data_IF_591625902895
#
_entry.id   IF_591625902895
#
_cell.length_a   1.000
_cell.length_b   1.000
_cell.length_c   1.000
_cell.angle_alpha   90.00
_cell.angle_beta   90.00
_cell.angle_gamma   90.00
#
_symmetry.space_group_name_H-M   'P 1'
#
loop_
_entity.id
_entity.type
_entity.pdbx_description
1 polymer ?
#
# COMPACT_ATOMS: atom_id res chain seq x y z
N UNK A 1 23.81 17.08 19.51
CA UNK A 1 24.03 16.94 17.83
C UNK A 1 22.70 17.38 17.26
N UNK A 2 22.81 18.70 17.24
CA UNK A 2 21.92 19.17 15.82
C UNK A 2 21.13 18.08 15.07
N UNK A 3 20.18 17.59 14.49
CA UNK A 3 19.72 17.07 13.12
C UNK A 3 19.50 17.89 12.76
N UNK A 4 20.27 18.40 10.88
CA UNK A 4 20.09 19.38 10.44
C UNK A 4 18.51 19.34 9.83
N UNK A 5 18.18 20.50 9.83
CA UNK A 5 17.19 21.07 9.68
C UNK A 5 16.29 20.20 8.25
N UNK A 6 16.66 19.68 7.10
CA UNK A 6 16.45 19.51 6.39
C UNK A 6 16.05 17.63 6.52
N UNK A 7 16.43 17.01 7.40
CA UNK A 7 16.24 15.35 7.94
C UNK A 7 14.85 15.57 8.87
N UNK A 8 14.46 16.47 8.86
CA UNK A 8 14.03 16.84 10.30
C UNK A 8 12.42 16.03 10.15
N UNK A 9 11.72 16.60 9.28
CA UNK A 9 10.36 15.75 8.34
C UNK A 9 10.13 15.54 7.29
N UNK A 10 10.35 14.03 6.56
CA UNK A 10 10.69 13.61 5.69
C UNK A 10 9.10 12.88 5.37
N UNK A 11 8.22 14.00 5.08
CA UNK A 11 6.59 13.34 4.98
C UNK A 11 6.72 12.48 3.87
N UNK A 12 7.53 12.84 2.52
CA UNK A 12 7.42 11.86 1.63
C UNK A 12 7.53 10.77 1.70
N UNK A 13 8.86 10.52 2.48
CA UNK A 13 8.82 9.03 3.11
C UNK A 13 8.18 8.33 4.23
N UNK A 14 7.76 9.18 5.13
CA UNK A 14 6.52 9.06 5.71
C UNK A 14 5.31 8.04 5.12
N UNK A 15 5.43 8.66 4.41
CA UNK A 15 3.32 8.63 3.56
C UNK A 15 3.76 7.64 2.44
N UNK A 16 4.89 7.09 1.90
CA UNK A 16 5.17 6.48 1.54
C UNK A 16 5.46 4.62 2.21
N UNK A 17 5.92 5.04 2.93
CA UNK A 17 6.32 3.87 4.38
C UNK A 17 5.14 3.13 4.60
N UNK A 18 3.73 4.15 5.30
CA UNK A 18 2.47 4.43 5.42
C UNK A 18 1.42 3.60 4.41
N UNK A 19 2.22 4.01 2.82
CA UNK A 19 1.45 2.92 1.96
C UNK A 19 1.98 1.97 1.29
N UNK A 20 3.16 1.53 1.56
CA UNK A 20 3.85 0.14 1.76
C UNK A 20 3.11 -0.62 3.12
N UNK A 21 2.88 -0.09 4.25
CA UNK A 21 2.30 -1.00 4.92
C UNK A 21 0.73 -0.92 4.54
N UNK A 22 0.33 -0.36 3.89
CA UNK A 22 -1.35 -1.06 3.56
C UNK A 22 -0.81 -2.06 2.46
N UNK A 23 0.11 -2.32 1.77
CA UNK A 23 0.24 -3.17 0.59
C UNK A 23 0.70 -4.86 1.75
N UNK A 24 1.29 -4.37 2.57
CA UNK A 24 1.37 -5.59 3.52
C UNK A 24 0.76 -6.11 4.28
N UNK A 25 -0.25 -5.15 4.71
CA UNK A 25 -1.65 -5.39 5.70
C UNK A 25 -2.19 -5.96 4.28
N UNK A 26 -2.85 -5.57 3.18
CA UNK A 26 -3.85 -5.88 2.09
C UNK A 26 -2.93 -7.64 1.56
N UNK A 27 -1.72 -8.16 1.74
CA UNK A 27 -1.17 -9.21 1.45
C UNK A 27 -1.65 -10.05 2.94
N UNK A 28 -1.22 -9.70 4.11
CA UNK A 28 -1.84 -10.25 5.40
C UNK A 28 -3.05 -10.92 5.80
N UNK A 29 -4.03 -9.78 4.97
CA UNK A 29 -5.56 -10.77 4.84
C UNK A 29 -5.56 -11.40 3.79
N UNK A 30 -5.12 -11.64 2.75
CA UNK A 30 -5.10 -12.43 1.65
C UNK A 30 -4.08 -13.74 2.43
N UNK A 31 -3.35 -13.57 3.34
CA UNK A 31 -2.58 -15.02 4.43
C UNK A 31 -3.74 -15.70 4.87
N UNK A 32 -4.61 -14.82 5.54
CA UNK A 32 -5.25 -15.34 6.15
C UNK A 32 -7.05 -15.62 6.12
N UNK A 33 -7.52 -15.06 4.67
CA UNK A 33 -8.77 -15.11 4.58
C UNK A 33 -8.40 -15.64 2.67
N UNK A 34 -7.63 -15.70 2.64
CA UNK A 34 -7.82 -16.09 0.88
C UNK A 34 -8.03 -14.25 0.28
N UNK A 35 -7.66 -14.22 -1.60
CA UNK A 35 -8.35 -13.76 -1.90
C UNK A 35 -9.88 -13.96 -2.35
N UNK A 36 -10.86 -13.11 -1.75
CA UNK A 36 -12.22 -12.94 -1.70
C UNK A 36 -12.63 -12.47 -3.18
N UNK A 37 -13.30 -13.02 -4.14
CA UNK A 37 -14.33 -12.74 -4.86
C UNK A 37 -13.61 -12.96 -6.72
N UNK A 38 -13.40 -11.38 -7.15
CA UNK A 38 -12.80 -10.96 -8.35
C UNK A 38 -11.35 -10.70 -8.12
N UNK A 39 -11.33 -10.23 -6.23
CA UNK A 39 -9.76 -9.83 -6.42
C UNK A 39 -8.85 -10.31 -6.75
N UNK A 40 -7.59 -9.19 -7.33
CA UNK A 40 -6.26 -9.77 -7.98
C UNK A 40 -5.68 -8.27 -7.88
N UNK A 41 -3.92 -8.94 -7.46
CA UNK A 41 -3.12 -7.98 -7.15
C UNK A 41 -2.16 -8.22 -8.41
N UNK A 42 -1.60 -7.03 -8.81
CA UNK A 42 -0.78 -6.65 -9.98
C UNK A 42 0.25 -6.11 -8.93
N UNK A 43 1.62 -6.60 -9.42
CA UNK A 43 2.80 -6.80 -8.42
C UNK A 43 4.21 -6.28 -8.90
N UNK A 44 4.32 -5.29 -9.27
CA UNK A 44 5.63 -4.86 -10.01
C UNK A 44 6.60 -4.21 -9.00
N UNK A 45 7.71 -5.02 -9.37
CA UNK A 45 9.08 -4.69 -8.60
C UNK A 45 10.22 -4.97 -9.42
N UNK A 46 11.08 -4.25 -8.37
CA UNK A 46 12.66 -4.45 -9.27
C UNK A 46 13.57 -6.13 -8.72
N UNK A 47 13.94 -6.49 -10.22
CA UNK A 47 14.49 -7.31 -9.78
C UNK A 47 16.15 -7.25 -9.46
N UNK A 48 16.49 -6.28 -9.86
CA UNK A 48 17.83 -5.94 -9.28
C UNK A 48 18.01 -5.38 -7.93
N UNK A 49 16.75 -5.23 -7.14
CA UNK A 49 16.97 -4.97 -5.53
C UNK A 49 17.94 -5.87 -5.12
N UNK A 50 18.62 -5.59 -3.89
CA UNK A 50 19.31 -6.67 -3.34
C UNK A 50 18.76 -7.66 -2.32
N UNK A 51 17.54 -7.27 -2.30
CA UNK A 51 16.96 -8.84 -1.19
C UNK A 51 15.88 -8.95 -2.29
N UNK A 52 15.59 -8.95 -3.03
CA UNK A 52 14.98 -10.37 -4.39
C UNK A 52 15.44 -10.74 -4.81
N UNK A 53 15.05 -12.19 -4.24
CA UNK A 53 15.10 -13.77 -4.40
C UNK A 53 14.45 -14.34 -5.67
N UNK A 54 14.90 -14.37 -6.89
CA UNK A 54 14.73 -14.66 -8.43
C UNK A 54 15.10 -15.26 -8.94
N UNK A 55 15.10 -17.26 -9.37
CA UNK A 55 15.76 -17.60 -10.11
C UNK A 55 16.58 -16.93 -11.39
N UNK A 56 17.94 -17.64 -11.53
CA UNK A 56 18.47 -16.70 -12.50
C UNK A 56 17.73 -16.66 -14.21
N UNK A 57 17.18 -17.33 -14.57
CA UNK A 57 16.48 -17.14 -15.45
C UNK A 57 15.70 -16.40 -15.88
N UNK A 58 14.54 -16.11 -14.84
CA UNK A 58 13.72 -15.10 -14.25
C UNK A 58 14.66 -13.64 -14.50
N UNK A 59 15.39 -13.38 -13.59
CA UNK A 59 16.04 -11.87 -13.68
C UNK A 59 16.46 -11.95 -15.34
N UNK A 60 17.05 -12.47 -15.85
CA UNK A 60 17.13 -12.69 -17.17
C UNK A 60 16.71 -11.92 -18.06
N UNK A 61 15.33 -12.86 -17.91
CA UNK A 61 14.13 -12.80 -18.83
C UNK A 61 13.48 -11.34 -18.60
N UNK A 62 13.47 -10.48 -17.47
CA UNK A 62 12.83 -9.56 -16.59
C UNK A 62 13.92 -8.60 -16.16
N UNK A 63 14.90 -8.05 -16.75
CA UNK A 63 15.88 -6.95 -16.71
C UNK A 63 15.42 -5.89 -15.75
N UNK A 64 15.87 -5.44 -14.88
CA UNK A 64 14.93 -3.92 -14.41
C UNK A 64 13.35 -4.22 -13.32
N UNK A 65 12.66 -4.51 -13.83
CA UNK A 65 11.29 -4.34 -13.45
C UNK A 65 10.85 -5.79 -13.54
N UNK A 66 10.01 -6.73 -12.95
CA UNK A 66 9.02 -8.03 -12.79
C UNK A 66 7.58 -7.31 -12.56
N UNK A 67 6.71 -8.02 -13.49
CA UNK A 67 5.17 -8.00 -12.50
C UNK A 67 4.82 -9.22 -12.37
N UNK A 68 4.43 -9.71 -11.06
CA UNK A 68 3.59 -10.68 -10.95
C UNK A 68 1.96 -10.65 -10.80
N UNK A 69 1.24 -11.63 -10.59
CA UNK A 69 -0.16 -11.64 -10.46
C UNK A 69 -0.53 -12.67 -9.64
N UNK A 70 -0.84 -12.39 -8.44
CA UNK A 70 -2.05 -12.92 -7.35
C UNK A 70 -2.98 -13.33 -7.69
N UNK A 71 -3.38 -14.24 -8.31
CA UNK A 71 -5.25 -14.67 -8.50
C UNK A 71 -5.55 -15.90 -7.81
N UNK A 72 -5.57 -16.69 -8.79
CA UNK A 72 -5.98 -18.08 -9.25
C UNK A 72 -5.31 -19.27 -8.67
N UNK A 73 -3.85 -18.97 -9.42
CA UNK A 73 -2.77 -19.82 -9.12
C UNK A 73 -1.65 -19.21 -8.06
N UNK A 74 -1.56 -18.99 -6.89
CA UNK A 74 -0.37 -19.07 -6.15
C UNK A 74 -0.47 -19.80 -4.97
N UNK A 75 0.95 -19.75 -4.26
CA UNK A 75 0.83 -20.88 -3.21
C UNK A 75 1.85 -20.09 -2.42
N UNK A 76 1.51 -20.77 -0.92
CA UNK A 76 2.97 -20.58 0.01
C UNK A 76 3.33 -18.71 0.16
N UNK A 77 2.47 -18.13 0.54
CA UNK A 77 2.17 -16.78 0.43
C UNK A 77 2.29 -16.37 1.97
N UNK A 78 3.67 -15.87 2.07
CA UNK A 78 4.21 -15.78 3.36
C UNK A 78 4.53 -14.32 3.73
N UNK A 79 4.33 -13.33 4.52
CA UNK A 79 4.42 -11.96 4.42
C UNK A 79 4.82 -11.65 6.21
N UNK A 80 5.99 -10.87 5.95
CA UNK A 80 6.79 -10.76 6.74
C UNK A 80 6.44 -9.03 7.20
N UNK A 81 7.84 -8.14 8.27
CA UNK A 81 7.84 -7.25 8.69
C UNK A 81 8.39 -6.49 7.24
N UNK A 82 8.83 -6.92 6.64
CA UNK A 82 9.66 -6.21 5.41
C UNK A 82 9.61 -6.67 3.98
N UNK A 83 8.69 -7.77 4.13
CA UNK A 83 9.35 -8.67 2.80
C UNK A 83 7.85 -9.32 2.39
N UNK A 84 7.66 -10.57 1.38
CA UNK A 84 6.47 -11.18 1.45
C UNK A 84 7.50 -12.53 0.93
N UNK A 85 6.83 -13.44 0.54
CA UNK A 85 7.55 -14.71 -0.57
C UNK A 85 6.37 -15.51 -0.67
N UNK A 86 6.24 -15.45 -2.25
CA UNK A 86 5.54 -16.66 -2.99
C UNK A 86 5.75 -17.92 -3.95
N UNK A 87 4.84 -18.42 -4.08
CA UNK A 87 4.82 -19.70 -5.09
C UNK A 87 4.38 -19.35 -6.27
N UNK A 88 4.96 -19.02 -7.25
CA UNK A 88 4.09 -18.67 -8.45
C UNK A 88 4.77 -20.03 -9.49
N UNK A 89 3.27 -20.47 -10.51
CA UNK A 89 4.14 -21.02 -11.62
C UNK A 89 4.38 -20.59 -12.93
N UNK A 90 5.96 -20.30 -13.38
CA UNK A 90 6.36 -20.08 -14.87
C UNK A 90 6.51 -21.07 -15.44
N UNK A 91 5.99 -21.14 -16.35
CA UNK A 91 5.88 -22.11 -17.88
C UNK A 91 5.86 -23.68 -17.43
N UNK A 92 4.53 -23.74 -15.85
CA UNK A 92 4.46 -25.13 -15.55
C UNK A 92 5.70 -25.64 -14.40
N UNK A 93 6.39 -24.89 -14.28
CA UNK A 93 7.98 -24.95 -13.02
C UNK A 93 7.05 -23.72 -12.09
N UNK A 94 7.12 -24.83 -10.78
CA UNK A 94 6.78 -23.64 -9.58
C UNK A 94 8.16 -23.52 -8.99
N UNK A 95 7.92 -21.83 -8.91
CA UNK A 95 9.09 -20.77 -8.54
C UNK A 95 8.65 -20.14 -6.80
N UNK A 96 9.86 -20.14 -6.31
CA UNK A 96 9.39 -19.18 -5.48
C UNK A 96 10.16 -18.06 -5.37
N UNK A 97 9.39 -16.95 -5.12
CA UNK A 97 10.09 -15.26 -5.38
C UNK A 97 10.01 -15.01 -3.76
N UNK A 98 10.70 -13.84 -3.91
CA UNK A 98 11.01 -13.30 -2.04
C UNK A 98 11.35 -12.24 -2.65
N UNK A 99 10.25 -11.07 -2.20
CA UNK A 99 10.58 -10.05 -2.55
C UNK A 99 9.93 -8.42 -1.55
N UNK A 100 11.43 -8.30 -0.94
CA UNK A 100 11.32 -7.11 0.07
C UNK A 100 10.53 -6.02 -0.43
N UNK A 101 9.05 -5.40 0.25
CA UNK A 101 8.51 -4.31 0.23
C UNK A 101 9.10 -2.99 -0.27
N UNK A 102 10.35 -3.31 -0.05
CA UNK A 102 11.15 -1.88 -0.38
C UNK A 102 11.24 -1.65 -2.30
N UNK A 103 11.28 -3.14 -2.67
CA UNK A 103 11.35 -3.29 -4.00
C UNK A 103 10.36 -3.24 -5.10
N UNK A 104 9.01 -2.88 -3.94
CA UNK A 104 7.73 -2.66 -4.85
C UNK A 104 7.55 -1.19 -5.44
N UNK A 105 7.29 -1.70 -6.47
CA UNK A 105 7.36 0.14 -7.72
C UNK A 105 5.44 0.27 -8.09
N UNK A 106 4.77 -0.97 -8.12
CA UNK A 106 3.31 -0.67 -8.50
C UNK A 106 3.10 -1.55 -7.86
N UNK A 107 1.57 -1.32 -6.88
CA UNK A 107 0.83 -2.47 -6.34
C UNK A 107 -0.92 -1.46 -6.69
N UNK A 108 -1.46 -3.05 -7.40
CA UNK A 108 -2.72 -2.77 -7.95
C UNK A 108 -4.06 -3.57 -7.84
N UNK A 109 -5.00 -3.12 -7.57
CA UNK A 109 -6.46 -4.32 -7.39
C UNK A 109 -6.97 -3.78 -8.16
N UNK A 110 -7.16 -3.91 -9.75
CA UNK A 110 -8.26 -4.02 -10.81
C UNK A 110 -9.39 -3.93 -10.29
N UNK A 111 -10.00 -4.85 -9.74
CA UNK A 111 -11.37 -4.94 -9.44
C UNK A 111 -11.98 -3.72 -8.92
N UNK A 112 -11.52 -3.44 -7.97
CA UNK A 112 -11.74 -1.85 -7.23
C UNK A 112 -10.90 -0.74 -7.74
N UNK A 113 -10.29 -0.77 -8.89
CA UNK A 113 -9.62 0.54 -9.65
C UNK A 113 -8.71 1.57 -8.34
N UNK A 114 -8.31 0.14 -7.84
CA UNK A 114 -7.48 0.73 -6.65
C UNK A 114 -5.72 0.41 -7.26
N UNK A 115 -5.06 1.82 -7.18
CA UNK A 115 -3.43 1.46 -7.50
C UNK A 115 -2.69 2.08 -6.79
N UNK A 116 -1.47 1.54 -6.06
CA UNK A 116 -0.10 2.19 -5.40
C UNK A 116 1.05 2.38 -6.39
N UNK A 117 1.67 3.77 -6.34
CA UNK A 117 3.28 3.55 -7.02
C UNK A 117 3.77 4.20 -6.59
N UNK A 118 5.05 3.95 -6.04
CA UNK A 118 5.99 3.69 -5.45
C UNK A 118 7.55 4.27 -6.42
N UNK A 119 8.34 5.02 -5.34
CA UNK A 119 9.50 5.25 -5.59
C UNK A 119 10.20 3.96 -4.96
N UNK A 120 11.73 3.56 -5.54
CA UNK A 120 12.78 2.25 -5.19
C UNK A 120 13.28 2.92 -3.72
N UNK A 121 13.07 2.96 -3.07
CA UNK A 121 14.00 3.05 -1.41
C UNK A 121 15.54 2.31 -1.61
N UNK A 122 16.11 3.31 -1.01
CA UNK A 122 18.08 2.45 -1.02
C UNK A 122 17.52 1.81 0.30
N UNK A 123 18.94 0.88 -0.03
CA UNK A 123 18.95 -0.35 1.01
C UNK A 123 19.24 0.90 2.70
N UNK A 124 19.27 1.90 2.58
CA UNK A 124 19.51 2.84 3.68
C UNK A 124 18.28 2.88 4.05
N UNK A 125 17.44 3.12 3.47
CA UNK A 125 15.94 3.55 3.60
C UNK A 125 15.03 2.01 4.26
N UNK A 126 15.32 1.23 4.08
CA UNK A 126 15.04 -0.70 4.59
C UNK A 126 15.12 -0.27 6.02
N UNK A 127 16.23 -0.03 6.52
CA UNK A 127 16.34 -0.27 8.13
C UNK A 127 15.10 0.51 8.75
N UNK A 128 14.51 1.22 8.03
CA UNK A 128 13.28 2.18 8.44
C UNK A 128 11.96 1.62 8.37
N UNK A 129 11.71 0.94 7.47
CA UNK A 129 10.17 -0.15 6.65
C UNK A 129 10.17 -1.30 8.02
N UNK A 130 10.44 -1.49 9.43
CA UNK A 130 10.44 -2.10 10.44
C UNK A 130 9.38 -1.47 10.96
N UNK A 131 8.29 -1.95 10.86
CA UNK A 131 6.79 -1.37 11.31
C UNK A 131 6.55 -2.24 13.16
N UNK A 132 7.29 -1.50 13.54
CA UNK A 132 6.80 -2.01 15.20
C UNK A 132 5.45 -2.04 15.24
N UNK A 133 4.84 -3.73 15.33
CA UNK A 133 3.53 -3.96 15.45
C UNK A 133 2.84 -3.11 16.87
N UNK A 134 2.54 -2.54 17.10
CA UNK A 134 2.51 -1.88 19.06
C UNK A 134 1.90 -0.37 18.15
N UNK A 135 2.47 0.06 16.77
CA UNK A 135 2.17 1.68 16.43
C UNK A 135 0.91 1.58 15.69
N UNK A 136 0.49 0.38 15.10
CA UNK A 136 -0.95 -0.25 14.69
C UNK A 136 -1.63 -0.40 15.11
N UNK A 137 -1.98 -0.48 16.58
CA UNK A 137 -3.30 -1.31 17.43
C UNK A 137 -4.44 -0.34 17.03
N UNK A 138 -5.10 -0.63 16.04
CA UNK A 138 -6.32 0.03 15.42
C UNK A 138 -7.26 -0.40 16.11
N UNK A 139 -7.12 -2.10 16.64
CA UNK A 139 -7.83 -2.91 17.21
C UNK A 139 -8.14 -3.19 18.81
N UNK A 140 -7.77 -2.27 19.56
CA UNK A 140 -7.75 -2.12 21.11
C UNK A 140 -8.83 -0.95 21.41
N UNK A 141 -9.86 -0.85 21.29
CA UNK A 141 -11.07 0.13 22.02
C UNK A 141 -12.18 -0.09 21.09
N UNK A 142 -12.60 -1.06 21.66
CA UNK A 142 -13.87 -1.29 21.50
C UNK A 142 -14.45 -1.40 23.28
N UNK A 143 -14.45 -0.57 23.75
CA UNK A 143 -14.89 -0.49 25.25
C UNK A 143 -14.46 0.95 25.93
N UNK A 144 -14.91 2.12 25.53
CA UNK A 144 -15.43 3.17 25.92
C UNK A 144 -15.87 4.02 25.10
N UNK A 145 -16.89 4.40 25.19
CA UNK A 145 -17.75 5.75 24.29
C UNK A 145 -17.32 6.63 24.78
N UNK A 146 -16.66 7.72 23.56
CA UNK A 146 -16.89 8.95 24.04
C UNK A 146 -17.12 9.31 22.69
N UNK A 147 -18.28 9.81 22.07
CA UNK A 147 -18.69 10.56 20.98
C UNK A 147 -17.89 11.22 19.93
N UNK A 148 -17.22 10.65 19.41
CA UNK A 148 -16.37 11.71 18.19
C UNK A 148 -17.14 11.95 16.99
N UNK A 149 -17.84 13.21 17.01
CA UNK A 149 -18.66 13.93 16.49
C UNK A 149 -18.38 13.70 14.81
N UNK A 150 -18.76 12.52 14.07
CA UNK A 150 -18.49 12.54 13.20
C UNK A 150 -19.36 13.93 12.48
N UNK A 151 -18.35 14.15 11.55
CA UNK A 151 -18.09 15.29 10.72
C UNK A 151 -18.41 15.05 9.37
N UNK A 152 -20.24 14.96 9.25
CA UNK A 152 -20.13 14.94 7.72
C UNK A 152 -20.09 15.45 6.43
N UNK A 153 -19.62 14.85 5.58
CA UNK A 153 -18.69 16.36 4.40
C UNK A 153 -20.02 17.06 4.15
N UNK A 154 -21.23 16.59 4.26
CA UNK A 154 -22.73 17.37 3.24
C UNK A 154 -23.06 18.25 4.49
N UNK A 155 -22.41 18.73 5.38
CA UNK A 155 -23.02 19.67 6.17
C UNK A 155 -22.11 20.95 5.27
N UNK A 156 -20.82 20.77 4.81
CA UNK A 156 -19.87 22.18 3.94
C UNK A 156 -20.93 22.11 2.78
N UNK A 157 -21.49 21.37 2.24
CA UNK A 157 -22.64 21.45 0.87
C UNK A 157 -24.13 22.09 1.18
N UNK A 158 -24.86 22.09 1.77
CA UNK A 158 -25.39 23.14 1.95
C UNK A 158 -25.57 24.35 2.67
N UNK A 159 -23.57 24.90 2.84
CA UNK A 159 -24.26 26.30 3.30
C UNK A 159 -23.72 27.01 2.01
N UNK A 160 -23.20 26.72 0.61
CA UNK A 160 -23.07 27.10 -0.42
C UNK A 160 -24.37 27.32 -0.94
N UNK A 161 -25.31 26.58 -1.23
CA UNK A 161 -26.68 27.49 -1.47
C UNK A 161 -27.15 28.22 -0.08
N UNK A 162 -27.20 28.41 0.33
CA UNK A 162 -28.24 29.25 1.29
C UNK A 162 -27.52 30.83 0.96
N UNK A 163 -26.21 30.81 0.38
CA UNK A 163 -25.69 31.94 -0.09
C UNK A 163 -26.06 32.91 -1.51
N UNK A 164 -26.73 31.55 -2.41
CA UNK A 164 -26.60 32.03 -3.89
C UNK A 164 -28.44 32.62 -3.70
N UNK A 165 -28.78 32.10 -2.67
CA UNK A 165 -30.56 31.86 -2.23
C UNK A 165 -30.81 33.81 -2.22
N UNK A 166 -29.89 34.09 -1.42
CA UNK A 166 -30.39 35.61 -1.05
C UNK A 166 -29.61 36.82 -1.57
N UNK A 167 -29.18 36.48 -2.66
CA UNK A 167 -28.56 37.36 -3.91
C UNK A 167 -29.51 38.11 -4.94
N UNK A 168 -30.55 37.01 -4.93
CA UNK A 168 -31.59 36.74 -6.25
C UNK A 168 -32.71 38.06 -5.67
N UNK A 169 -33.32 38.55 -4.14
CA UNK A 169 -34.70 39.56 -4.12
C UNK A 169 -34.12 40.91 -4.09
N UNK A 170 -33.31 41.25 -4.28
CA UNK A 170 -32.90 42.47 -3.68
C UNK A 170 -32.66 43.54 -5.58
N UNK A 171 -33.34 42.99 -6.70
CA UNK A 171 -33.40 43.54 -8.04
C UNK A 171 -34.63 43.98 -8.75
N UNK A 172 -35.66 44.06 -7.51
CA UNK A 172 -36.67 44.80 -8.35
C UNK A 172 -37.63 45.67 -7.57
N UNK A 173 -37.08 46.78 -7.21
CA UNK A 173 -37.60 47.50 -6.91
C UNK A 173 -37.17 49.07 -7.63
#
# INVERSE_FOLDING_TARGET
MARNHEEAFRYDKMVERALRGVVRHALQEVVQDGLVEDHHFYITFYTDHAGVKLPDYLKDRYPGEMTIVLQHQFYDLEVDDDRFSVMLSFNNVPERLTIPLSAVTIFADPSVNFALQFQPLSEEDDEDIRFDAEELDLDKDDKQKKKGEVISLDSFRKKDKEKDAEKDKDKDK
#
